data_IF_010913114471
#
_entry.id   IF_010913114471
#
_cell.length_a   1.000
_cell.length_b   1.000
_cell.length_c   1.000
_cell.angle_alpha   90.00
_cell.angle_beta   90.00
_cell.angle_gamma   90.00
#
_symmetry.space_group_name_H-M   'P 1'
#
loop_
_entity.id
_entity.type
_entity.pdbx_description
1 polymer ?
#
# COMPACT_ATOMS: atom_id res chain seq x y z
N UNK A 1 1.35 -4.26 -26.58
CA UNK A 1 1.19 -2.94 -25.84
C UNK A 1 0.93 -3.00 -24.42
N UNK A 2 1.88 -2.89 -23.26
CA UNK A 2 2.04 -2.84 -21.74
C UNK A 2 1.07 -1.84 -21.44
N UNK A 3 0.36 -2.05 -20.66
CA UNK A 3 -0.75 -1.12 -20.42
C UNK A 3 -0.56 -0.44 -19.12
N UNK A 4 -0.02 0.42 -19.66
CA UNK A 4 0.14 1.76 -18.07
C UNK A 4 -1.03 1.91 -17.10
N UNK A 5 -0.66 1.81 -15.83
CA UNK A 5 -1.50 2.14 -14.35
C UNK A 5 -1.74 2.93 -14.70
N UNK A 6 -3.24 3.44 -13.83
CA UNK A 6 -3.42 4.93 -13.19
C UNK A 6 -3.64 4.78 -11.86
N UNK A 7 -3.45 5.97 -11.15
CA UNK A 7 -3.23 6.69 -9.62
C UNK A 7 -4.16 5.25 -9.09
N UNK A 8 -5.43 5.06 -9.25
CA UNK A 8 -6.44 4.31 -8.48
C UNK A 8 -5.47 2.93 -8.35
N UNK A 9 -5.54 2.29 -9.41
CA UNK A 9 -4.56 1.00 -9.53
C UNK A 9 -3.16 1.18 -8.89
N UNK A 10 -2.30 2.50 -9.05
CA UNK A 10 -1.15 2.32 -8.03
C UNK A 10 -1.19 2.29 -6.20
N UNK A 11 -2.35 2.78 -6.34
CA UNK A 11 -2.89 2.88 -4.93
C UNK A 11 -3.29 1.66 -4.26
N UNK A 12 -4.20 0.95 -5.33
CA UNK A 12 -4.38 -0.33 -4.54
C UNK A 12 -3.11 -1.21 -4.66
N UNK A 13 -2.09 -0.91 -5.38
CA UNK A 13 -0.89 -2.05 -5.57
C UNK A 13 0.01 -1.26 -4.43
N UNK A 14 0.03 -0.03 -3.71
CA UNK A 14 0.68 0.17 -2.41
C UNK A 14 -0.52 -0.45 -1.66
N UNK A 15 -1.24 -0.86 -1.28
CA UNK A 15 -1.97 -1.50 -0.65
C UNK A 15 -1.72 -2.94 0.16
N UNK A 16 -1.78 -3.53 -1.77
CA UNK A 16 -1.74 -5.01 -1.84
C UNK A 16 0.10 -5.08 -1.14
N UNK A 17 1.27 -4.30 -1.59
CA UNK A 17 2.00 -4.38 -0.88
C UNK A 17 2.23 -4.64 0.64
N UNK A 18 1.57 -3.32 1.05
CA UNK A 18 1.43 -3.65 2.41
C UNK A 18 0.48 -4.98 3.57
N UNK A 19 -0.48 -5.55 2.63
CA UNK A 19 -1.16 -6.56 2.73
C UNK A 19 -0.59 -7.59 2.93
N UNK A 20 0.76 -7.68 1.18
CA UNK A 20 1.70 -8.76 1.37
C UNK A 20 2.84 -8.95 2.58
N UNK A 21 2.87 -7.76 3.03
CA UNK A 21 3.91 -7.58 4.17
C UNK A 21 3.98 -8.06 5.33
N UNK A 22 2.22 -7.67 5.77
CA UNK A 22 2.14 -8.23 6.88
C UNK A 22 1.57 -9.45 7.06
N UNK A 23 1.47 -9.83 5.88
CA UNK A 23 0.91 -10.94 5.83
C UNK A 23 -1.22 -11.35 6.12
N UNK A 24 -1.41 -10.29 5.66
CA UNK A 24 -2.43 -10.01 5.89
C UNK A 24 -3.68 -11.14 5.55
N UNK A 25 -3.46 -11.52 4.00
CA UNK A 25 -4.41 -12.44 3.57
C UNK A 25 -4.14 -13.68 4.59
N UNK A 26 -2.80 -14.54 4.68
CA UNK A 26 -2.95 -15.40 5.63
C UNK A 26 -3.79 -15.48 6.93
N UNK A 27 -3.20 -14.34 7.59
CA UNK A 27 -4.30 -14.03 8.99
C UNK A 27 -5.77 -14.16 8.86
N UNK A 28 -6.31 -13.47 8.19
CA UNK A 28 -7.11 -13.32 7.66
C UNK A 28 -8.33 -14.76 7.35
N UNK A 29 -7.87 -16.06 6.66
CA UNK A 29 -7.65 -16.97 6.29
C UNK A 29 -7.71 -17.78 7.56
N UNK A 30 -6.93 -18.20 8.26
CA UNK A 30 -6.46 -18.57 9.64
C UNK A 30 -7.54 -18.27 10.39
N UNK A 31 -8.06 -16.89 10.66
CA UNK A 31 -8.94 -16.52 11.63
C UNK A 31 -11.00 -16.70 11.41
N UNK A 32 -10.61 -17.02 9.98
CA UNK A 32 -12.07 -16.99 9.02
C UNK A 32 -12.73 -15.57 8.90
N UNK A 33 -11.87 -14.67 8.89
CA UNK A 33 -12.50 -13.43 8.60
C UNK A 33 -11.94 -12.97 7.11
N UNK A 34 -13.03 -12.34 6.58
CA UNK A 34 -13.25 -11.93 5.26
C UNK A 34 -12.53 -10.61 5.12
N UNK A 35 -11.70 -10.13 4.35
CA UNK A 35 -10.41 -9.03 3.58
C UNK A 35 -10.93 -7.88 3.81
N UNK A 36 -10.72 -6.64 4.68
CA UNK A 36 -11.32 -5.21 3.76
C UNK A 36 -10.36 -4.31 3.97
N UNK A 37 -9.31 -4.35 5.17
CA UNK A 37 -8.50 -3.43 6.17
C UNK A 37 -7.48 -4.49 6.94
N UNK A 38 -7.69 -4.94 7.44
CA UNK A 38 -6.62 -5.15 8.81
C UNK A 38 -5.42 -4.46 9.15
N UNK A 39 -4.58 -4.33 8.18
CA UNK A 39 -3.74 -3.48 8.22
C UNK A 39 -3.85 -1.66 8.85
N UNK A 40 -5.38 -1.52 8.31
CA UNK A 40 -5.67 -0.22 8.64
C UNK A 40 -4.84 0.94 7.41
N UNK A 41 -4.90 0.32 6.42
CA UNK A 41 -3.83 1.22 5.46
C UNK A 41 -4.97 2.02 5.37
N UNK A 42 -4.13 3.52 4.86
CA UNK A 42 -5.08 4.68 4.32
C UNK A 42 -4.25 5.64 3.51
N UNK A 43 -4.72 6.27 2.08
CA UNK A 43 -4.11 6.86 1.58
C UNK A 43 -4.19 8.15 2.07
N UNK A 44 -3.37 8.87 2.49
CA UNK A 44 -3.00 10.55 2.30
C UNK A 44 -3.45 11.32 1.53
N UNK A 45 -2.57 10.85 0.36
CA UNK A 45 -2.24 11.82 -0.60
C UNK A 45 -1.59 11.18 -2.07
N UNK A 46 -1.82 10.70 -2.70
CA UNK A 46 -1.73 10.74 -4.49
C UNK A 46 -1.21 11.54 -5.28
N UNK A 47 -0.14 11.45 -5.81
CA UNK A 47 -0.15 12.74 -6.88
C UNK A 47 1.24 12.08 -7.95
N UNK A 48 1.32 12.68 -9.07
CA UNK A 48 1.94 11.80 -9.98
C UNK A 48 2.87 12.99 -10.10
N UNK A 49 4.30 12.57 -10.65
CA UNK A 49 5.38 13.79 -10.64
C UNK A 49 6.67 12.37 -11.08
N UNK A 50 7.26 13.11 -12.53
CA UNK A 50 8.01 12.63 -13.04
C UNK A 50 8.18 11.57 -13.26
N UNK A 51 6.73 10.88 -14.04
CA UNK A 51 6.24 9.54 -14.48
C UNK A 51 6.15 8.66 -13.34
N UNK A 52 6.20 8.91 -12.18
CA UNK A 52 5.94 8.43 -10.98
C UNK A 52 4.70 9.00 -10.43
N UNK A 53 3.88 7.31 -9.84
CA UNK A 53 2.98 7.63 -8.56
C UNK A 53 3.74 7.66 -7.28
N UNK A 54 3.17 9.20 -7.03
CA UNK A 54 4.02 9.17 -5.13
C UNK A 54 2.93 9.22 -4.69
N UNK A 55 2.44 7.97 -3.43
CA UNK A 55 1.89 7.73 -2.83
C UNK A 55 2.34 7.94 -1.21
N UNK A 56 1.51 8.88 -1.12
CA UNK A 56 1.36 9.20 0.98
C UNK A 56 0.64 8.29 1.58
N UNK A 57 0.49 7.26 2.63
CA UNK A 57 -0.28 5.99 3.09
C UNK A 57 0.15 6.38 5.00
N UNK A 58 -1.13 5.67 5.49
CA UNK A 58 -0.52 5.20 7.00
C UNK A 58 -0.92 4.09 7.02
N UNK A 59 -0.04 3.21 7.99
CA UNK A 59 -0.58 1.57 7.98
C UNK A 59 0.15 1.44 9.37
N UNK A 60 -1.13 0.51 10.02
CA UNK A 60 -0.70 -0.19 11.52
C UNK A 60 1.02 -0.95 10.79
N UNK A 61 2.16 -1.21 12.09
CA UNK A 61 3.37 -1.98 12.26
C UNK A 61 2.60 -3.10 12.19
N UNK A 62 1.19 -3.64 12.70
CA UNK A 62 0.96 -4.85 12.31
C UNK A 62 -0.65 -5.25 12.84
N UNK A 63 -1.27 -5.71 12.33
CA UNK A 63 -2.76 -5.73 12.33
C UNK A 63 -3.13 -5.97 14.04
N UNK A 64 -2.53 -5.94 15.08
CA UNK A 64 -2.51 -6.17 16.24
C UNK A 64 -2.15 -4.62 16.65
N UNK A 65 -1.19 -4.39 16.35
CA UNK A 65 -0.93 -2.77 16.65
C UNK A 65 -2.02 -1.68 16.43
N UNK A 66 -1.88 -0.69 17.59
CA UNK A 66 -2.62 0.11 17.36
C UNK A 66 -1.95 1.78 16.66
N UNK A 67 -0.63 1.40 16.45
CA UNK A 67 0.68 2.71 16.11
C UNK A 67 0.49 2.27 14.68
N UNK A 68 0.11 3.54 14.19
CA UNK A 68 0.54 3.70 12.62
C UNK A 68 1.50 4.81 12.46
N UNK A 69 2.37 4.14 11.03
CA UNK A 69 3.03 4.43 10.51
C UNK A 69 3.17 5.27 9.48
N UNK A 70 3.59 6.63 8.34
CA UNK A 70 3.52 7.28 7.84
C UNK A 70 4.44 6.56 6.37
N UNK A 71 4.27 6.58 5.77
CA UNK A 71 5.16 6.03 4.01
C UNK A 71 4.52 6.57 3.68
N UNK A 72 6.19 7.09 2.44
CA UNK A 72 5.83 7.45 0.87
C UNK A 72 6.55 6.50 -0.09
N UNK A 73 5.05 5.72 -1.25
CA UNK A 73 5.89 4.98 -2.08
C UNK A 73 5.82 5.55 -3.14
N UNK A 74 6.83 5.15 -4.40
CA UNK A 74 6.75 5.60 -5.53
C UNK A 74 7.27 4.47 -6.50
N UNK A 75 5.51 4.69 -7.14
CA UNK A 75 5.55 3.43 -8.57
C UNK A 75 5.50 3.98 -9.20
N UNK A 76 5.85 3.09 -10.24
CA UNK A 76 6.08 4.32 -11.85
C UNK A 76 5.03 3.29 -12.56
N UNK A 77 4.58 4.27 -14.22
CA UNK A 77 3.19 3.42 -14.92
C UNK A 77 3.25 2.23 -15.05
N UNK A 78 4.51 1.28 -15.06
CA UNK A 78 4.41 -0.27 -15.40
C UNK A 78 4.05 -1.43 -14.06
N UNK A 79 3.46 -0.20 -12.50
CA UNK A 79 2.98 -0.74 -11.01
C UNK A 79 4.22 -0.88 -10.62
N UNK A 80 5.28 -1.00 -11.07
CA UNK A 80 6.28 -1.32 -10.26
C UNK A 80 6.65 -0.65 -9.35
N UNK A 81 7.24 -0.98 -7.52
CA UNK A 81 7.58 -0.15 -6.38
C UNK A 81 9.42 0.53 -6.75
N UNK A 82 9.23 1.62 -6.93
CA UNK A 82 10.46 1.61 -7.07
C UNK A 82 11.34 2.33 -5.70
N UNK A 83 10.72 3.28 -4.70
CA UNK A 83 10.89 3.59 -3.62
C UNK A 83 10.05 3.50 -2.99
N UNK A 84 10.60 2.73 -1.38
CA UNK A 84 9.96 3.03 -0.22
C UNK A 84 10.24 3.93 0.82
N UNK A 85 9.61 4.51 1.51
CA UNK A 85 10.55 5.55 2.60
C UNK A 85 9.06 5.59 3.67
N UNK A 86 9.62 5.81 4.73
CA UNK A 86 9.12 5.96 6.51
C UNK A 86 9.16 6.87 6.60
N UNK A 87 8.19 7.56 7.39
CA UNK A 87 8.30 9.12 7.49
C UNK A 87 8.40 9.31 9.00
N UNK A 88 9.24 9.76 9.73
CA UNK A 88 9.95 9.41 10.98
C UNK A 88 8.66 10.70 11.90
#
# INVERSE_FOLDING_TARGET
MQQEINMDQAIELARDYFSKLYREEEYAKAAGLTIPNLIGFNAISATEQDGLYIIKCEVKESYFSITKYKYTLKINKMGELKELKREE
#
